data_IF_395822439795
#
_entry.id   IF_395822439795
#
_cell.length_a   1.000
_cell.length_b   1.000
_cell.length_c   1.000
_cell.angle_alpha   90.00
_cell.angle_beta   90.00
_cell.angle_gamma   90.00
#
_symmetry.space_group_name_H-M   'P 1'
#
loop_
_entity.id
_entity.type
_entity.pdbx_description
1 polymer ?
#
# COMPACT_ATOMS: atom_id res chain seq x y z
N UNK A 1 22.11 6.13 9.12
CA UNK A 1 21.43 5.52 8.21
C UNK A 1 20.27 4.82 8.44
N UNK A 2 19.74 5.00 10.04
CA UNK A 2 18.96 4.09 10.40
C UNK A 2 17.56 4.86 10.58
N UNK A 3 17.33 5.91 10.86
CA UNK A 3 16.24 6.82 10.79
C UNK A 3 15.16 6.70 9.87
N UNK A 4 15.72 6.49 8.48
CA UNK A 4 15.03 5.99 7.13
C UNK A 4 14.31 5.18 7.34
N UNK A 5 14.53 4.23 7.72
CA UNK A 5 13.91 2.64 7.36
C UNK A 5 13.34 2.01 8.46
N UNK A 6 12.93 2.58 9.57
CA UNK A 6 11.90 2.44 10.45
C UNK A 6 10.73 3.16 9.79
N UNK A 7 10.79 3.93 9.13
CA UNK A 7 9.65 4.69 8.04
C UNK A 7 9.50 3.82 7.32
N UNK A 8 10.09 3.14 6.72
CA UNK A 8 9.24 2.20 5.63
C UNK A 8 8.62 0.92 5.88
N UNK A 9 9.28 0.64 6.69
CA UNK A 9 8.23 -0.57 7.52
C UNK A 9 7.23 -0.20 8.28
N UNK A 10 6.68 0.83 8.70
CA UNK A 10 5.84 1.61 9.41
C UNK A 10 4.81 2.07 8.22
N UNK A 11 5.39 2.33 7.13
CA UNK A 11 5.04 2.64 5.67
C UNK A 11 3.97 1.98 5.38
N UNK A 12 4.82 0.62 5.09
CA UNK A 12 4.03 -0.53 4.63
C UNK A 12 3.11 -1.31 5.60
N UNK A 13 3.15 -1.48 6.72
CA UNK A 13 2.06 -1.94 7.84
C UNK A 13 1.11 -1.07 7.62
N UNK A 14 1.52 0.26 7.72
CA UNK A 14 -0.03 1.03 7.77
C UNK A 14 -1.13 1.09 6.51
N UNK A 15 -0.36 1.04 5.37
CA UNK A 15 -0.93 0.77 3.87
C UNK A 15 -1.78 -0.83 4.08
N UNK A 16 -0.77 -1.79 4.61
CA UNK A 16 -1.57 -3.43 4.69
C UNK A 16 -2.65 -3.14 5.85
N UNK A 17 -2.50 -2.77 6.78
CA UNK A 17 -3.57 -2.62 8.22
C UNK A 17 -5.07 -1.65 7.35
N UNK A 18 -4.83 -0.68 6.91
CA UNK A 18 -5.65 0.19 6.07
C UNK A 18 -6.48 -0.57 4.77
N UNK A 19 -6.13 -0.99 4.43
CA UNK A 19 -6.42 -1.81 3.21
C UNK A 19 -7.32 -3.37 3.72
N UNK A 20 -6.87 -4.09 4.49
CA UNK A 20 -7.59 -4.94 5.42
C UNK A 20 -8.68 -4.17 5.55
N UNK A 21 -8.27 -3.45 6.51
CA UNK A 21 -9.41 -2.37 7.72
C UNK A 21 -10.86 -2.09 6.57
N UNK A 22 -10.59 -1.19 5.75
CA UNK A 22 -11.77 -1.19 4.12
C UNK A 22 -11.86 -2.82 3.51
N UNK A 23 -11.72 -3.26 3.73
CA UNK A 23 -11.80 -4.76 2.95
C UNK A 23 -12.76 -5.07 3.67
N UNK A 24 -12.71 -5.49 5.23
CA UNK A 24 -13.49 -5.78 6.36
C UNK A 24 -14.73 -5.03 6.93
N UNK A 25 -14.75 -3.64 6.72
CA UNK A 25 -15.72 -2.89 6.93
C UNK A 25 -16.81 -2.40 5.58
N UNK A 26 -16.14 -2.52 4.97
CA UNK A 26 -16.81 -2.10 3.34
C UNK A 26 -17.25 -3.23 2.62
N UNK A 27 -16.58 -3.86 2.42
CA UNK A 27 -17.14 -5.46 1.48
C UNK A 27 -18.36 -5.75 1.82
N UNK A 28 -18.71 -6.19 1.39
CA UNK A 28 -19.93 -7.22 0.97
C UNK A 28 -19.74 -8.70 2.01
N UNK A 29 -18.32 -9.14 1.93
CA UNK A 29 -17.78 -10.57 2.08
C UNK A 29 -17.09 -10.31 3.45
N UNK A 30 -17.02 -9.41 3.99
CA UNK A 30 -15.64 -9.41 4.68
C UNK A 30 -14.62 -9.66 5.07
N UNK A 31 -14.11 -10.58 4.25
CA UNK A 31 -12.85 -11.55 3.48
C UNK A 31 -12.17 -10.61 2.88
N UNK A 32 -10.55 -11.00 2.90
CA UNK A 32 -9.91 -9.62 2.22
C UNK A 32 -8.61 -11.10 2.10
N UNK A 33 -7.78 -11.04 0.93
CA UNK A 33 -6.96 -12.31 0.70
C UNK A 33 -5.44 -12.47 2.12
N UNK A 34 -5.36 -13.56 2.37
CA UNK A 34 -4.09 -13.62 2.90
C UNK A 34 -2.49 -13.12 2.61
N UNK A 35 -2.71 -12.29 1.22
CA UNK A 35 -1.43 -11.38 1.01
C UNK A 35 -0.99 -10.30 1.53
N UNK A 36 0.43 -10.28 1.38
CA UNK A 36 0.77 -9.20 1.84
C UNK A 36 1.21 -8.12 0.79
N UNK A 37 1.32 -8.20 -0.62
CA UNK A 37 1.43 -7.21 -1.71
C UNK A 37 0.40 -6.39 -1.89
N UNK A 38 0.79 -5.04 -1.70
CA UNK A 38 -0.02 -3.59 -1.68
C UNK A 38 -0.98 -4.01 -2.84
N UNK A 39 -0.87 -4.49 -4.36
CA UNK A 39 -1.30 -3.73 -5.24
C UNK A 39 -2.39 -4.55 -5.59
N UNK A 40 -2.19 -6.03 -4.98
CA UNK A 40 -3.57 -7.34 -4.34
C UNK A 40 -4.22 -6.87 -3.78
N UNK A 41 -4.11 -6.32 -2.83
CA UNK A 41 -4.75 -5.75 -1.86
C UNK A 41 -5.96 -4.44 -2.12
N UNK A 42 -5.21 -3.46 -2.85
CA UNK A 42 -5.67 -2.83 -3.76
C UNK A 42 -6.50 -3.14 -5.15
N UNK A 43 -6.25 -4.46 -5.64
CA UNK A 43 -7.26 -4.70 -6.62
C UNK A 43 -8.39 -5.32 -5.77
N UNK A 44 -8.15 -6.26 -5.11
CA UNK A 44 -9.50 -6.51 -4.31
C UNK A 44 -10.42 -5.95 -3.02
N UNK A 45 -9.63 -4.25 -2.77
CA UNK A 45 -11.12 -3.20 -2.75
C UNK A 45 -11.39 -2.60 -4.18
N UNK A 46 -10.77 -2.53 -5.19
CA UNK A 46 -11.83 -1.97 -6.14
C UNK A 46 -12.93 -2.92 -6.40
N UNK A 47 -12.40 -4.47 -6.32
CA UNK A 47 -13.84 -5.22 -7.17
C UNK A 47 -14.67 -5.22 -5.91
N UNK A 48 -14.12 -5.27 -4.31
CA UNK A 48 -15.42 -5.72 -3.44
C UNK A 48 -15.94 -4.80 -2.82
N UNK A 49 -15.38 -3.50 -3.05
CA UNK A 49 -16.04 -2.28 -2.84
C UNK A 49 -16.29 -0.82 -3.50
N UNK A 50 -17.46 -0.32 -3.00
CA UNK A 50 -17.81 1.15 -4.09
C UNK A 50 -16.30 1.73 -4.27
N UNK A 51 -15.28 1.81 -3.74
CA UNK A 51 -13.85 2.58 -3.85
C UNK A 51 -13.32 2.35 -5.19
N UNK A 52 -13.34 3.61 -6.35
CA UNK A 52 -12.58 3.64 -7.74
C UNK A 52 -11.96 5.05 -7.95
N UNK A 53 -10.46 4.09 -8.20
CA UNK A 53 -9.24 4.40 -8.46
C UNK A 53 -8.35 4.16 -9.72
N UNK A 54 -7.36 4.74 -10.45
CA UNK A 54 -6.73 4.33 -11.22
C UNK A 54 -5.74 3.41 -10.47
N UNK A 55 -6.00 2.11 -10.93
CA UNK A 55 -4.74 0.89 -10.02
C UNK A 55 -3.58 1.17 -11.27
N UNK A 56 -3.93 1.49 -12.37
CA UNK A 56 -2.50 1.41 -12.86
C UNK A 56 -1.33 2.67 -12.65
N UNK A 57 -2.07 3.94 -11.94
CA UNK A 57 -1.05 4.82 -11.62
C UNK A 57 -0.55 3.95 -10.26
N UNK A 58 -0.72 3.53 -9.45
CA UNK A 58 -0.34 2.88 -8.14
C UNK A 58 0.44 1.74 -8.17
N UNK A 59 0.01 1.18 -9.20
CA UNK A 59 0.70 -0.71 -9.35
C UNK A 59 1.99 -0.23 -9.01
N UNK A 60 3.17 -0.13 -9.50
CA UNK A 60 4.53 0.53 -10.03
C UNK A 60 4.77 0.75 -8.40
N UNK A 61 4.45 1.70 -8.29
CA UNK A 61 4.64 2.43 -6.27
C UNK A 61 4.68 1.72 -5.62
N UNK A 62 3.60 0.93 -5.33
CA UNK A 62 3.15 0.05 -4.45
C UNK A 62 4.00 -1.39 -4.45
N UNK A 63 4.19 -1.77 -5.79
CA UNK A 63 5.08 -2.92 -6.05
C UNK A 63 6.49 -2.38 -5.51
N UNK A 64 6.89 -1.18 -5.69
CA UNK A 64 8.63 -0.66 -5.29
C UNK A 64 8.56 -0.72 -4.08
N UNK A 65 7.22 -0.34 -3.23
CA UNK A 65 7.44 0.10 -1.81
C UNK A 65 7.34 -1.62 -1.05
N UNK A 66 6.74 -2.19 -1.69
CA UNK A 66 6.44 -4.11 -1.31
C UNK A 66 7.72 -4.44 -1.19
N UNK A 67 8.62 -4.43 -2.95
CA UNK A 67 9.75 -5.34 -2.82
C UNK A 67 11.01 -4.20 -2.02
N UNK A 68 10.83 -3.65 -2.07
CA UNK A 68 12.05 -2.37 -0.95
C UNK A 68 11.53 -2.84 0.56
N UNK A 69 10.43 -3.49 0.72
CA UNK A 69 10.49 -3.98 2.35
C UNK A 69 10.72 -5.30 2.59
N UNK A 70 10.35 -6.11 1.58
CA UNK A 70 10.97 -7.30 1.64
C UNK A 70 12.70 -7.66 1.23
N UNK A 71 13.24 -6.62 0.32
CA UNK A 71 14.65 -6.69 0.16
C UNK A 71 15.47 -6.01 0.78
N UNK A 72 14.73 -5.43 2.07
CA UNK A 72 15.64 -5.14 3.32
C UNK A 72 16.03 -6.03 4.27
N UNK A 73 15.55 -6.50 4.21
CA UNK A 73 16.32 -8.13 5.16
C UNK A 73 17.85 -8.59 4.62
N UNK A 74 17.27 -8.14 3.13
CA UNK A 74 18.86 -8.95 2.72
C UNK A 74 19.54 -8.24 2.03
N UNK A 75 19.30 -7.06 1.83
CA UNK A 75 19.95 -5.94 0.44
C UNK A 75 19.89 -4.78 1.04
N UNK A 76 21.43 -4.05 1.01
CA UNK A 76 21.56 -3.12 1.11
C UNK A 76 21.16 -1.53 0.21
N UNK A 77 21.73 -2.12 -0.97
CA UNK A 77 21.33 -1.58 -2.06
C UNK A 77 19.75 -0.84 -2.93
N UNK A 78 19.15 -0.52 -1.54
CA UNK A 78 18.04 0.22 -2.27
C UNK A 78 17.87 1.63 -2.92
N UNK A 79 17.71 1.82 -4.14
CA UNK A 79 17.57 2.84 -4.49
C UNK A 79 16.41 4.03 -4.23
N UNK A 80 17.16 4.58 -3.57
CA UNK A 80 16.53 5.86 -2.52
C UNK A 80 15.67 7.03 -2.79
N UNK A 81 15.52 6.98 -4.01
CA UNK A 81 15.21 7.98 -5.25
C UNK A 81 13.97 7.49 -5.68
N UNK A 82 14.21 6.13 -6.35
CA UNK A 82 13.24 5.35 -6.60
C UNK A 82 11.99 5.47 -6.08
N UNK A 83 12.38 4.81 -4.06
CA UNK A 83 11.84 4.52 -2.88
C UNK A 83 11.15 5.84 -3.02
N UNK A 84 11.69 6.87 -2.71
CA UNK A 84 10.90 8.09 -2.34
C UNK A 84 9.75 8.78 -3.22
N UNK A 85 10.14 8.90 -4.52
CA UNK A 85 9.13 8.91 -5.55
C UNK A 85 8.08 7.92 -5.53
N UNK A 86 8.49 6.87 -4.89
CA UNK A 86 7.08 5.93 -5.04
C UNK A 86 6.22 6.40 -3.76
N UNK A 87 6.91 6.72 -2.21
CA UNK A 87 5.65 6.94 -1.37
C UNK A 87 5.46 8.38 -1.73
N UNK A 88 5.83 9.00 -2.79
CA UNK A 88 5.14 10.33 -2.58
C UNK A 88 3.80 9.87 -3.73
N UNK A 89 3.57 9.22 -4.88
CA UNK A 89 2.74 8.25 -5.28
C UNK A 89 1.84 7.52 -4.88
N UNK A 90 2.41 7.23 -3.98
CA UNK A 90 1.38 6.60 -2.67
C UNK A 90 0.69 7.00 -1.63
N UNK A 91 1.33 8.45 -1.62
CA UNK A 91 0.46 9.32 -0.61
C UNK A 91 -0.69 10.26 -1.28
N UNK A 92 -0.64 9.83 -2.46
CA UNK A 92 -1.68 10.56 -2.92
C UNK A 92 -3.02 9.32 -2.88
N UNK A 93 -2.66 8.29 -3.13
CA UNK A 93 -3.76 7.20 -3.02
C UNK A 93 -4.46 6.88 -1.46
N UNK A 94 -3.28 7.44 -0.48
CA UNK A 94 -3.38 7.51 0.68
C UNK A 94 -4.38 8.20 1.10
N UNK A 95 -4.63 9.41 0.66
CA UNK A 95 -5.84 10.59 0.53
C UNK A 95 -7.44 10.01 0.62
N UNK A 96 -7.07 9.36 -1.01
CA UNK A 96 -8.44 8.85 -1.63
C UNK A 96 -8.41 7.93 -0.76
N UNK A 97 -7.64 6.61 -0.12
CA UNK A 97 -8.41 5.99 1.53
C UNK A 97 -9.06 6.29 2.11
N UNK A 98 -8.23 7.40 2.57
CA UNK A 98 -8.86 8.52 4.06
C UNK A 98 -10.04 9.27 3.87
N UNK A 99 -10.49 9.61 2.22
CA UNK A 99 -11.79 10.09 1.91
C UNK A 99 -12.18 9.38 1.70
N UNK A 100 -12.55 8.33 1.35
CA UNK A 100 -13.04 7.08 1.19
C UNK A 100 -13.86 6.47 2.12
N UNK A 101 -12.76 6.34 3.59
CA UNK A 101 -13.00 5.85 4.82
C UNK A 101 -13.80 6.72 5.71
N UNK A 102 -13.72 8.24 5.57
CA UNK A 102 -14.42 9.14 5.97
C UNK A 102 -16.25 9.36 5.38
N UNK A 103 -16.33 8.78 4.39
CA UNK A 103 -17.50 8.79 3.73
C UNK A 103 -18.32 7.39 4.51
#
# INVERSE_FOLDING_TARGET
MIIRLNFTLTLIIYFKMLFKYLLEAKSKHGLYSRTHKLNNLLEELIEYTPFKTDKTKYRMALQVITVCAEEYRYNFLIDCEGYRDSVQIANELLKELLAFNGD
#
